data_IF_206704513499
#
_entry.id   IF_206704513499
#
_cell.length_a   1.000
_cell.length_b   1.000
_cell.length_c   1.000
_cell.angle_alpha   90.00
_cell.angle_beta   90.00
_cell.angle_gamma   90.00
#
_symmetry.space_group_name_H-M   'P 1'
#
loop_
_entity.id
_entity.type
_entity.pdbx_description
1 polymer ?
#
# COMPACT_ATOMS: atom_id res chain seq x y z
N UNK A 1 41.98 46.18 17.47
CA UNK A 1 43.55 46.38 17.49
C UNK A 1 44.22 45.41 16.92
N UNK A 2 44.64 46.11 15.28
CA UNK A 2 46.74 46.05 15.02
C UNK A 2 47.10 45.10 15.04
N UNK A 3 47.74 44.29 14.28
CA UNK A 3 48.47 44.86 13.45
C UNK A 3 49.28 43.89 12.37
N UNK A 4 49.33 43.40 10.83
CA UNK A 4 50.24 44.39 9.92
C UNK A 4 52.08 43.49 10.06
N UNK A 5 52.90 43.19 9.05
CA UNK A 5 53.70 43.59 8.75
C UNK A 5 54.18 42.15 7.82
N UNK A 6 54.29 42.23 6.58
CA UNK A 6 55.12 42.86 5.59
C UNK A 6 56.81 42.33 5.74
N UNK A 7 57.45 41.49 4.36
CA UNK A 7 58.70 41.45 4.02
C UNK A 7 59.07 40.41 3.21
N UNK A 8 58.98 40.64 1.77
CA UNK A 8 59.60 40.72 0.86
C UNK A 8 61.16 40.09 0.80
N UNK A 9 61.85 39.41 0.09
CA UNK A 9 62.26 39.72 -1.55
C UNK A 9 63.29 39.10 -1.81
N UNK A 10 62.91 38.32 -3.47
CA UNK A 10 64.24 38.39 -3.91
C UNK A 10 65.66 37.65 -4.33
N UNK A 11 65.72 36.84 -5.40
CA UNK A 11 66.26 35.85 -5.74
C UNK A 11 67.22 35.42 -7.38
N UNK A 12 66.58 36.31 -8.18
CA UNK A 12 67.16 35.65 -9.35
C UNK A 12 68.55 35.16 -9.53
N UNK A 13 68.74 34.35 -10.37
CA UNK A 13 70.10 34.21 -10.94
C UNK A 13 69.65 32.61 -12.67
N UNK A 14 69.56 33.56 -13.23
CA UNK A 14 69.76 32.98 -14.41
C UNK A 14 71.26 31.77 -14.40
N UNK A 15 71.22 31.20 -15.32
CA UNK A 15 72.02 30.04 -16.11
C UNK A 15 71.74 29.64 -16.88
N UNK A 16 72.12 29.75 -18.18
CA UNK A 16 71.91 29.19 -19.31
C UNK A 16 72.79 27.43 -19.50
N UNK A 17 72.19 26.60 -19.82
CA UNK A 17 72.75 25.05 -20.01
C UNK A 17 72.19 24.64 -20.96
N UNK A 18 72.87 24.80 -22.28
CA UNK A 18 71.94 23.84 -23.19
C UNK A 18 73.08 22.72 -23.08
N UNK A 19 71.94 21.65 -23.28
CA UNK A 19 72.14 19.83 -23.50
C UNK A 19 71.44 19.47 -24.39
N UNK A 20 72.19 18.96 -25.59
CA UNK A 20 71.59 17.95 -26.44
C UNK A 20 70.70 17.35 -26.12
N UNK A 21 69.48 17.64 -27.50
CA UNK A 21 68.65 16.62 -27.65
C UNK A 21 69.12 14.75 -28.16
N UNK A 22 68.70 14.49 -27.39
CA UNK A 22 68.74 12.92 -27.59
C UNK A 22 67.79 11.97 -27.79
N UNK A 23 67.27 12.07 -29.07
CA UNK A 23 66.39 11.16 -29.63
C UNK A 23 65.77 9.81 -29.14
N UNK A 24 64.89 9.96 -28.14
CA UNK A 24 64.40 7.98 -27.81
C UNK A 24 63.80 7.90 -28.56
N UNK A 25 63.35 6.46 -28.71
CA UNK A 25 62.91 5.77 -29.68
C UNK A 25 61.52 5.58 -29.40
N UNK A 26 60.73 5.23 -29.64
CA UNK A 26 58.94 4.98 -29.29
C UNK A 26 58.93 4.00 -28.65
N UNK A 27 58.93 4.13 -26.95
CA UNK A 27 58.68 2.78 -26.35
C UNK A 27 56.71 1.75 -26.82
N UNK A 28 57.16 0.87 -27.04
CA UNK A 28 55.57 0.10 -27.16
C UNK A 28 54.89 0.15 -25.85
N UNK A 29 53.86 0.85 -26.63
CA UNK A 29 52.87 0.99 -25.43
C UNK A 29 52.23 -0.58 -25.18
N UNK A 30 52.09 -1.54 -23.56
CA UNK A 30 51.75 -2.68 -24.03
C UNK A 30 50.06 -2.49 -23.88
N UNK A 31 49.52 -3.64 -24.09
CA UNK A 31 47.90 -3.97 -24.89
C UNK A 31 47.25 -3.66 -23.82
N UNK A 32 46.44 -2.82 -24.15
CA UNK A 32 45.26 -2.46 -23.15
C UNK A 32 44.86 -3.73 -22.66
N UNK A 33 44.51 -3.66 -21.22
CA UNK A 33 43.82 -4.79 -20.86
C UNK A 33 42.75 -4.49 -20.89
N UNK A 34 41.61 -5.49 -21.93
CA UNK A 34 40.09 -5.40 -22.03
C UNK A 34 39.69 -4.74 -20.70
N UNK A 35 38.57 -3.72 -20.98
CA UNK A 35 37.78 -2.88 -20.23
C UNK A 35 36.88 -4.07 -19.58
N UNK A 36 36.86 -4.26 -18.26
CA UNK A 36 35.49 -5.07 -17.95
C UNK A 36 34.27 -4.05 -18.08
N UNK A 37 33.53 -4.81 -19.06
CA UNK A 37 32.17 -4.64 -19.48
C UNK A 37 31.51 -4.34 -18.28
N UNK A 38 30.89 -2.88 -17.25
CA UNK A 38 30.28 -3.23 -16.27
C UNK A 38 28.86 -3.63 -16.58
N UNK A 39 28.81 -4.66 -16.15
CA UNK A 39 27.41 -5.31 -16.05
C UNK A 39 26.38 -4.72 -15.06
N UNK A 40 25.47 -3.86 -16.13
CA UNK A 40 24.62 -3.75 -15.29
C UNK A 40 23.95 -4.31 -15.14
N UNK A 41 23.72 -4.64 -13.92
CA UNK A 41 22.73 -5.54 -12.60
C UNK A 41 21.13 -4.91 -13.88
N UNK A 42 20.95 -6.30 -13.85
CA UNK A 42 19.29 -6.50 -14.21
C UNK A 42 18.82 -6.03 -13.03
N UNK A 43 18.25 -4.13 -13.64
CA UNK A 43 17.07 -3.69 -13.12
C UNK A 43 15.32 -4.77 -12.19
N UNK A 44 16.15 -4.85 -10.83
CA UNK A 44 14.97 -5.86 -10.43
C UNK A 44 13.45 -5.60 -11.65
N UNK A 45 12.60 -6.35 -12.17
CA UNK A 45 11.83 -5.93 -12.53
C UNK A 45 10.76 -5.47 -11.27
N UNK A 46 9.86 -4.43 -11.81
CA UNK A 46 8.80 -3.50 -10.32
C UNK A 46 8.15 -5.00 -10.12
N UNK A 47 8.12 -5.31 -8.97
CA UNK A 47 7.82 -6.28 -8.26
C UNK A 47 6.27 -6.21 -8.18
N UNK A 48 5.60 -6.68 -9.16
CA UNK A 48 3.89 -7.26 -9.22
C UNK A 48 3.51 -6.77 -7.83
N UNK A 49 2.55 -5.99 -7.88
CA UNK A 49 1.79 -6.18 -6.61
C UNK A 49 1.10 -7.21 -6.35
N UNK A 50 0.93 -8.29 -5.67
CA UNK A 50 0.40 -9.53 -5.86
C UNK A 50 -1.72 -9.16 -6.40
N UNK A 51 -1.59 -8.83 -7.70
CA UNK A 51 -3.47 -8.69 -7.73
C UNK A 51 -4.21 -7.50 -7.58
N UNK A 52 -3.35 -6.43 -7.19
CA UNK A 52 -3.82 -5.36 -6.93
C UNK A 52 -4.06 -4.84 -8.29
N UNK A 53 -3.56 -3.99 -9.38
CA UNK A 53 -3.40 -3.32 -10.28
C UNK A 53 -2.08 -3.72 -11.30
N UNK A 54 -2.12 -4.73 -12.48
CA UNK A 54 -1.77 -5.05 -13.52
C UNK A 54 -1.69 -4.18 -14.56
N UNK A 55 -0.61 -3.55 -14.53
CA UNK A 55 0.10 -2.24 -15.45
C UNK A 55 0.03 -2.50 -16.80
N UNK A 56 0.15 -4.23 -17.08
CA UNK A 56 -0.56 -4.47 -18.29
C UNK A 56 -1.74 -4.69 -18.41
N UNK A 57 -2.52 -4.86 -17.99
CA UNK A 57 -3.91 -4.60 -18.25
C UNK A 57 -4.74 -3.26 -17.91
N UNK A 58 -4.33 -2.59 -19.31
CA UNK A 58 -5.38 -1.25 -19.18
C UNK A 58 -6.29 -1.21 -19.39
N UNK A 59 -7.64 -1.00 -18.14
CA UNK A 59 -8.96 -1.01 -18.89
C UNK A 59 -9.50 -0.01 -20.02
N UNK A 60 -10.36 -0.09 -21.08
CA UNK A 60 -10.48 0.56 -22.21
C UNK A 60 -11.19 1.82 -21.53
N UNK A 61 -11.31 3.28 -22.24
CA UNK A 61 -11.94 4.44 -21.98
C UNK A 61 -13.30 4.15 -22.38
N UNK A 62 -14.32 3.82 -21.67
CA UNK A 62 -15.58 3.82 -21.96
C UNK A 62 -16.02 4.78 -22.25
N UNK A 63 -17.60 4.77 -23.35
CA UNK A 63 -18.39 5.78 -23.43
C UNK A 63 -19.16 6.39 -22.16
N UNK A 64 -18.07 7.89 -21.99
CA UNK A 64 -19.13 8.40 -20.77
C UNK A 64 -19.53 9.89 -21.05
N UNK A 65 -20.59 9.77 -22.42
CA UNK A 65 -21.39 11.03 -22.97
C UNK A 65 -22.44 11.37 -22.44
N UNK A 66 -22.84 9.90 -21.57
CA UNK A 66 -24.06 9.77 -20.96
C UNK A 66 -24.00 10.20 -19.95
N UNK A 67 -23.07 10.32 -19.29
CA UNK A 67 -22.44 10.03 -17.44
C UNK A 67 -22.40 12.25 -17.19
N UNK A 68 -23.03 12.49 -16.31
CA UNK A 68 -22.89 13.39 -15.91
C UNK A 68 -22.68 14.35 -14.85
N UNK A 69 -23.43 13.21 -13.69
CA UNK A 69 -23.40 13.27 -12.47
C UNK A 69 -23.38 12.08 -11.75
N UNK A 70 -22.62 11.70 -10.65
CA UNK A 70 -22.68 10.05 -10.49
C UNK A 70 -23.26 10.40 -8.70
N UNK A 71 -24.14 9.90 -8.07
CA UNK A 71 -24.53 10.17 -6.84
C UNK A 71 -23.78 9.07 -6.28
N UNK A 72 -22.46 9.26 -5.20
CA UNK A 72 -22.01 7.94 -4.41
C UNK A 72 -22.94 8.16 -2.96
N UNK A 73 -23.21 6.70 -2.35
CA UNK A 73 -23.52 6.58 -0.94
C UNK A 73 -22.58 6.27 -0.40
N UNK A 74 -22.25 6.58 1.01
CA UNK A 74 -21.22 5.94 2.15
C UNK A 74 -21.88 5.94 3.14
N UNK A 75 -20.82 5.52 3.99
CA UNK A 75 -21.25 5.17 5.85
C UNK A 75 -20.97 6.29 6.32
N UNK A 76 -21.32 6.39 7.40
CA UNK A 76 -21.49 7.83 8.65
C UNK A 76 -20.28 7.51 9.52
N UNK A 77 -19.88 6.02 10.22
CA UNK A 77 -19.30 5.84 10.81
C UNK A 77 -18.03 4.17 10.49
N UNK A 78 -17.09 5.30 9.57
CA UNK A 78 -16.25 3.70 9.71
C UNK A 78 -15.11 5.14 9.47
N UNK A 79 -14.84 5.25 10.70
CA UNK A 79 -12.95 6.15 10.04
C UNK A 79 -12.18 4.94 10.02
N UNK A 80 -10.82 5.36 9.38
CA UNK A 80 -10.90 6.24 8.61
C UNK A 80 -11.00 6.63 7.02
N UNK A 81 -12.00 5.35 6.79
CA UNK A 81 -12.66 5.09 5.57
C UNK A 81 -13.25 6.11 4.88
N UNK A 82 -14.83 6.85 5.53
CA UNK A 82 -15.63 7.13 5.97
C UNK A 82 -16.22 7.64 6.72
N UNK A 83 -16.64 9.04 7.31
CA UNK A 83 -17.24 9.28 8.52
C UNK A 83 -17.90 10.70 8.39
N UNK A 84 -18.21 11.56 9.20
CA UNK A 84 -19.31 12.78 9.38
C UNK A 84 -17.99 13.72 10.11
N UNK A 85 -17.62 14.62 8.79
CA UNK A 85 -16.54 15.29 9.10
C UNK A 85 -17.01 16.57 10.44
N UNK A 86 -16.15 17.07 10.87
CA UNK A 86 -16.56 17.91 12.15
C UNK A 86 -17.10 19.54 11.34
N UNK A 87 -17.52 19.82 10.22
CA UNK A 87 -18.44 20.22 9.27
C UNK A 87 -19.59 19.89 9.01
N UNK A 88 -19.66 18.78 9.39
CA UNK A 88 -20.94 17.68 9.22
C UNK A 88 -20.98 17.32 7.61
N UNK A 89 -20.02 17.43 6.99
CA UNK A 89 -20.17 16.95 5.70
C UNK A 89 -19.30 15.78 5.63
N UNK A 90 -19.17 14.78 4.35
CA UNK A 90 -18.51 13.35 4.15
C UNK A 90 -17.63 13.56 4.22
N UNK A 91 -16.72 13.11 5.04
CA UNK A 91 -14.82 12.53 5.33
C UNK A 91 -14.31 11.14 4.68
N UNK A 92 -12.91 11.14 4.65
CA UNK A 92 -12.22 10.03 4.87
C UNK A 92 -12.33 9.48 3.85
N UNK A 93 -11.18 8.24 3.28
CA UNK A 93 -10.25 8.00 2.09
C UNK A 93 -11.59 7.72 1.03
N UNK A 94 -12.58 6.88 1.85
CA UNK A 94 -13.59 6.52 0.31
C UNK A 94 -14.29 8.07 -0.13
N UNK A 95 -14.59 8.80 0.15
CA UNK A 95 -14.83 9.94 0.10
C UNK A 95 -13.89 10.44 -0.89
N UNK A 96 -12.82 10.89 -0.42
CA UNK A 96 -11.70 11.56 -1.05
C UNK A 96 -11.30 10.59 -2.29
N UNK A 97 -11.30 9.36 -2.37
CA UNK A 97 -11.61 8.55 -3.69
C UNK A 97 -12.91 8.74 -4.41
N UNK A 98 -13.91 8.97 -4.11
CA UNK A 98 -14.74 9.33 -4.81
C UNK A 98 -14.91 10.58 -5.89
N UNK A 99 -14.10 11.64 -4.79
CA UNK A 99 -13.83 13.08 -5.35
C UNK A 99 -12.77 12.79 -6.83
N UNK A 100 -11.88 12.05 -6.84
CA UNK A 100 -10.56 11.87 -7.20
C UNK A 100 -11.22 11.29 -8.85
N UNK A 101 -12.50 9.83 -8.53
CA UNK A 101 -12.72 9.87 -9.38
C UNK A 101 -13.64 9.95 -10.52
N UNK A 102 -14.39 10.86 -9.87
CA UNK A 102 -15.14 12.29 -10.49
C UNK A 102 -14.11 12.90 -11.87
N UNK A 103 -13.72 13.57 -10.74
CA UNK A 103 -12.48 14.34 -11.92
C UNK A 103 -12.24 13.85 -12.86
N UNK A 104 -11.33 12.62 -12.25
CA UNK A 104 -10.92 11.72 -13.74
C UNK A 104 -12.07 11.39 -15.06
N UNK A 105 -13.18 10.94 -14.47
CA UNK A 105 -14.27 10.84 -15.38
C UNK A 105 -14.52 12.16 -15.92
N UNK A 106 -14.71 13.38 -15.54
CA UNK A 106 -14.95 14.71 -15.98
C UNK A 106 -16.55 14.97 -16.00
N UNK A 107 -16.97 14.25 -14.44
CA UNK A 107 -18.28 14.50 -14.03
C UNK A 107 -18.53 15.12 -13.03
N UNK A 108 -19.82 15.69 -12.33
CA UNK A 108 -19.96 15.72 -11.13
C UNK A 108 -20.58 14.87 -9.47
N UNK A 109 -20.01 15.02 -9.06
CA UNK A 109 -19.73 13.99 -7.77
C UNK A 109 -20.77 14.63 -6.96
N UNK A 110 -21.75 13.37 -6.07
CA UNK A 110 -22.01 14.08 -4.86
C UNK A 110 -21.73 12.76 -4.21
N UNK A 111 -22.04 13.19 -3.05
CA UNK A 111 -21.53 11.92 -2.10
C UNK A 111 -22.64 12.39 -0.23
N UNK A 112 -23.43 10.93 -0.51
CA UNK A 112 -24.54 11.15 0.46
C UNK A 112 -24.11 9.99 1.86
N UNK A 113 -24.37 10.57 2.72
CA UNK A 113 -24.23 9.26 4.38
C UNK A 113 -25.12 8.60 4.31
N UNK A 114 -25.04 7.67 4.58
CA UNK A 114 -26.27 6.09 5.51
C UNK A 114 -25.96 5.77 6.11
N UNK A 115 -26.69 4.86 6.91
CA UNK A 115 -26.44 3.83 7.47
C UNK A 115 -25.86 2.57 7.12
N UNK A 116 -24.86 1.98 7.18
CA UNK A 116 -24.35 1.06 6.16
C UNK A 116 -25.82 0.06 5.50
N UNK A 117 -26.57 -0.97 7.01
CA UNK A 117 -27.24 -1.06 6.05
C UNK A 117 -28.34 -1.30 5.66
N UNK A 118 -28.44 0.18 5.31
CA UNK A 118 -29.75 0.72 3.99
C UNK A 118 -29.12 0.91 2.69
N UNK A 119 -27.70 1.07 3.16
CA UNK A 119 -26.80 1.69 1.14
C UNK A 119 -27.35 0.57 0.18
N UNK A 120 -27.15 -0.37 0.54
CA UNK A 120 -27.72 -1.75 -0.73
C UNK A 120 -29.40 -1.09 -0.89
N UNK A 121 -30.16 -1.38 -0.32
CA UNK A 121 -31.54 -0.68 -0.67
C UNK A 121 -32.04 0.26 -1.32
N UNK A 122 -30.81 1.54 -0.60
CA UNK A 122 -31.01 2.68 -1.42
C UNK A 122 -30.25 2.92 -2.71
N UNK A 123 -29.62 2.14 -3.27
CA UNK A 123 -29.12 1.75 -4.40
C UNK A 123 -29.87 1.19 -5.13
N UNK A 124 -30.89 0.00 -4.89
CA UNK A 124 -32.02 -0.68 -5.89
C UNK A 124 -32.85 0.41 -6.19
N UNK A 125 -33.33 1.26 -4.90
CA UNK A 125 -33.99 2.17 -5.00
C UNK A 125 -34.13 3.67 -5.66
N UNK A 126 -32.62 3.59 -6.44
CA UNK A 126 -32.70 4.44 -6.93
C UNK A 126 -31.42 5.77 -6.49
N UNK A 127 -31.82 5.55 -5.37
CA UNK A 127 -31.32 6.99 -4.42
C UNK A 127 -29.66 7.44 -4.54
N UNK A 128 -29.12 6.16 -5.02
CA UNK A 128 -27.69 6.73 -5.49
C UNK A 128 -27.55 6.01 -6.46
N UNK A 129 -26.27 5.94 -6.95
CA UNK A 129 -25.89 5.36 -8.43
C UNK A 129 -24.82 4.26 -7.57
N UNK A 130 -23.80 4.89 -6.98
CA UNK A 130 -22.78 3.90 -6.79
C UNK A 130 -22.20 4.06 -5.13
N UNK A 131 -22.09 2.93 -4.27
CA UNK A 131 -21.46 2.72 -2.90
C UNK A 131 -20.47 2.40 -3.03
N UNK A 132 -19.32 3.67 -1.86
CA UNK A 132 -18.12 3.50 -1.69
C UNK A 132 -18.06 3.95 0.02
N UNK A 133 -18.18 2.50 0.38
CA UNK A 133 -18.39 2.44 1.86
C UNK A 133 -17.64 1.18 2.13
N UNK A 134 -16.55 0.86 1.60
CA UNK A 134 -15.61 -0.31 2.02
C UNK A 134 -16.49 -1.58 2.28
N UNK A 135 -17.39 -2.10 1.15
CA UNK A 135 -18.16 -2.61 1.26
C UNK A 135 -17.15 -3.84 0.82
N UNK A 136 -17.41 -4.93 1.26
CA UNK A 136 -16.48 -6.59 0.82
C UNK A 136 -17.72 -7.04 0.04
N UNK A 137 -16.51 -7.78 -1.24
CA UNK A 137 -17.13 -8.32 -2.27
C UNK A 137 -17.46 -9.82 -2.02
N UNK A 138 -18.91 -10.33 -1.77
CA UNK A 138 -19.07 -11.47 -1.55
C UNK A 138 -20.35 -12.07 -1.94
N UNK A 139 -20.25 -13.49 -1.96
CA UNK A 139 -21.51 -13.89 -3.01
C UNK A 139 -23.42 -13.36 -3.31
N UNK A 140 -22.95 -13.16 -1.98
CA UNK A 140 -24.36 -13.17 -1.54
C UNK A 140 -24.81 -11.84 -1.87
N UNK A 141 -23.98 -10.52 -1.52
CA UNK A 141 -23.60 -9.42 -2.19
C UNK A 141 -23.84 -8.94 -3.69
N UNK A 142 -23.09 -10.00 -4.31
CA UNK A 142 -23.11 -10.20 -5.98
C UNK A 142 -24.77 -10.34 -6.59
N UNK A 143 -25.33 -11.35 -5.82
CA UNK A 143 -26.56 -11.25 -6.44
C UNK A 143 -27.63 -10.35 -6.14
N UNK A 144 -27.26 -9.19 -5.43
CA UNK A 144 -28.08 -8.20 -5.20
C UNK A 144 -27.14 -6.77 -6.39
N UNK A 145 -26.18 -6.57 -6.08
CA UNK A 145 -25.29 -5.45 -7.01
C UNK A 145 -23.94 -6.03 -7.84
N UNK A 146 -23.68 -5.28 -8.75
CA UNK A 146 -22.30 -5.76 -9.35
C UNK A 146 -21.40 -5.02 -9.03
N UNK A 147 -19.84 -5.30 -9.07
CA UNK A 147 -18.34 -4.51 -8.30
C UNK A 147 -18.03 -4.41 -9.46
N UNK A 148 -17.07 -3.07 -9.26
CA UNK A 148 -15.64 -2.65 -9.50
C UNK A 148 -14.77 -3.64 -9.46
N UNK A 149 -13.54 -3.40 -10.27
CA UNK A 149 -12.50 -4.30 -9.38
C UNK A 149 -12.14 -3.79 -7.96
N UNK A 150 -11.64 -4.80 -6.88
CA UNK A 150 -11.25 -4.02 -5.61
C UNK A 150 -10.41 -3.23 -5.91
N UNK A 151 -10.42 -2.04 -4.94
CA UNK A 151 -9.73 -0.66 -5.10
C UNK A 151 -8.84 -0.56 -3.54
N UNK A 152 -9.03 -1.67 -2.96
CA UNK A 152 -8.31 -1.91 -2.15
C UNK A 152 -8.66 -3.49 -1.67
N UNK A 153 -6.98 -4.12 -0.62
CA UNK A 153 -7.66 -5.09 -0.37
C UNK A 153 -6.84 -5.10 1.13
N UNK A 154 -7.70 -6.03 2.38
CA UNK A 154 -6.85 -5.87 3.78
C UNK A 154 -6.26 -7.29 3.55
N UNK A 155 -5.08 -7.04 3.68
CA UNK A 155 -4.15 -8.32 3.65
C UNK A 155 -3.57 -8.68 5.43
N UNK A 156 -3.89 -10.49 5.51
CA UNK A 156 -3.52 -10.16 6.94
C UNK A 156 -1.66 -10.20 6.93
N UNK A 157 -0.92 -9.98 8.38
CA UNK A 157 -0.02 -10.16 8.49
C UNK A 157 0.65 -10.43 9.57
N UNK A 158 1.49 -10.94 9.98
CA UNK A 158 2.61 -11.16 11.46
C UNK A 158 3.01 -9.62 11.64
N UNK A 159 2.76 -9.72 13.26
CA UNK A 159 3.64 -8.81 13.84
C UNK A 159 4.08 -9.37 14.85
N UNK A 160 5.27 -8.98 15.56
CA UNK A 160 6.05 -9.54 16.58
C UNK A 160 6.97 -8.05 17.34
N UNK A 161 7.65 -8.49 18.35
CA UNK A 161 8.09 -7.51 19.35
C UNK A 161 9.49 -7.17 18.28
N UNK A 162 9.78 -5.82 18.44
CA UNK A 162 10.98 -5.03 17.47
C UNK A 162 12.36 -5.83 17.69
N UNK A 163 12.68 -7.03 18.49
CA UNK A 163 13.69 -7.98 18.66
C UNK A 163 13.58 -8.96 17.78
N UNK A 164 12.58 -9.61 17.55
CA UNK A 164 12.40 -10.49 16.64
C UNK A 164 11.41 -10.70 15.65
N UNK A 165 11.66 -9.41 14.96
CA UNK A 165 11.39 -9.02 13.68
C UNK A 165 11.86 -10.27 12.50
N UNK A 166 11.06 -10.83 11.75
CA UNK A 166 11.52 -11.47 10.41
C UNK A 166 11.22 -10.92 9.04
N UNK A 167 11.80 -10.67 8.18
CA UNK A 167 11.94 -10.00 6.99
C UNK A 167 10.96 -11.21 6.53
N UNK A 168 10.87 -12.15 6.56
CA UNK A 168 9.92 -13.32 5.77
C UNK A 168 9.89 -14.11 6.49
N UNK A 169 8.35 -14.88 6.39
CA UNK A 169 7.29 -15.40 7.39
C UNK A 169 7.03 -16.46 6.26
N UNK A 170 8.12 -17.72 6.69
CA UNK A 170 7.36 -19.38 6.23
C UNK A 170 6.80 -20.21 6.52
N UNK A 171 6.44 -21.46 6.58
CA UNK A 171 5.59 -22.28 7.76
C UNK A 171 6.78 -22.73 8.28
N UNK A 172 7.72 -23.25 8.19
CA UNK A 172 8.81 -23.87 8.69
C UNK A 172 9.99 -22.88 9.57
N UNK A 173 9.76 -21.39 9.31
CA UNK A 173 10.26 -20.55 10.25
C UNK A 173 9.63 -20.63 11.25
N UNK A 174 8.04 -21.13 11.65
CA UNK A 174 7.34 -21.12 12.61
C UNK A 174 7.02 -21.98 13.75
N UNK A 175 7.77 -23.11 13.10
CA UNK A 175 7.92 -24.67 13.24
C UNK A 175 8.45 -24.07 15.44
N UNK A 176 7.05 -25.02 15.91
CA UNK A 176 7.03 -24.11 17.76
C UNK A 176 7.00 -23.06 18.32
N UNK A 177 6.84 -22.35 17.48
CA UNK A 177 6.23 -20.76 17.71
C UNK A 177 5.13 -20.61 18.11
N UNK A 178 5.20 -20.01 19.53
CA UNK A 178 3.56 -19.68 20.07
C UNK A 178 2.66 -18.53 18.60
N UNK A 179 1.94 -18.65 18.38
CA UNK A 179 1.14 -17.74 17.21
C UNK A 179 -0.03 -17.35 17.99
N UNK A 180 -0.07 -16.15 18.33
CA UNK A 180 -1.76 -15.53 18.54
C UNK A 180 -2.44 -15.26 17.92
N UNK A 181 -3.51 -15.63 17.53
CA UNK A 181 -4.76 -14.56 16.35
C UNK A 181 -6.66 -14.88 17.52
N UNK A 182 -6.82 -13.97 16.64
CA UNK A 182 -8.63 -14.29 17.21
C UNK A 182 -9.21 -15.53 16.99
N UNK A 183 -9.96 -16.10 17.94
CA UNK A 183 -10.45 -17.07 17.39
C UNK A 183 -11.62 -17.37 17.36
N UNK A 184 -11.85 -18.30 16.06
CA UNK A 184 -12.90 -18.36 15.48
C UNK A 184 -13.10 -16.92 13.81
N UNK A 185 -11.71 -16.88 13.74
CA UNK A 185 -11.51 -15.44 12.97
C UNK A 185 -10.73 -16.68 11.35
N UNK A 186 -11.21 -15.42 10.02
CA UNK A 186 -10.54 -16.64 9.18
C UNK A 186 -8.92 -16.56 8.93
N UNK A 187 -8.42 -15.28 10.02
CA UNK A 187 -6.77 -15.85 10.25
C UNK A 187 -6.51 -16.49 10.84
N UNK A 188 -7.66 -17.02 11.97
CA UNK A 188 -7.30 -18.56 12.72
C UNK A 188 -7.58 -19.58 11.59
N UNK A 189 -8.04 -19.81 10.89
CA UNK A 189 -8.86 -20.86 9.88
C UNK A 189 -7.34 -21.01 8.61
N UNK A 190 -6.92 -19.62 8.15
CA UNK A 190 -6.00 -19.40 7.76
C UNK A 190 -4.42 -20.21 7.94
N UNK A 191 -4.08 -19.62 9.26
CA UNK A 191 -3.19 -19.95 9.96
C UNK A 191 -3.12 -21.97 9.99
N UNK A 192 -4.25 -22.08 10.52
CA UNK A 192 -4.92 -23.74 10.12
C UNK A 192 -4.23 -24.28 9.55
N UNK A 193 -4.75 -23.77 8.03
CA UNK A 193 -4.23 -24.44 6.72
C UNK A 193 -2.94 -24.21 6.41
N UNK A 194 -1.97 -23.28 6.74
CA UNK A 194 -1.21 -23.02 5.94
C UNK A 194 0.37 -23.25 7.06
N UNK A 195 0.07 -22.77 8.38
CA UNK A 195 1.15 -22.92 9.10
C UNK A 195 0.71 -23.84 10.49
N UNK A 196 0.76 -25.35 9.91
CA UNK A 196 0.44 -26.48 10.63
C UNK A 196 1.54 -26.57 11.76
N UNK A 197 2.32 -26.23 11.83
CA UNK A 197 3.54 -26.24 12.54
C UNK A 197 3.65 -25.60 13.80
N UNK A 198 2.87 -24.61 13.57
CA UNK A 198 3.22 -23.25 14.74
C UNK A 198 2.15 -23.62 15.61
N UNK A 199 2.71 -22.87 16.66
CA UNK A 199 1.43 -23.08 18.53
C UNK A 199 0.48 -22.09 18.09
N UNK A 200 -0.56 -22.66 18.02
CA UNK A 200 -1.68 -21.48 17.69
C UNK A 200 -2.34 -21.14 19.01
N UNK A 201 -2.39 -19.83 19.12
CA UNK A 201 -3.08 -19.61 20.86
C UNK A 201 -3.97 -18.82 20.38
N UNK A 202 -5.57 -18.97 20.26
CA UNK A 202 -6.67 -18.41 20.09
C UNK A 202 -7.10 -17.39 21.30
N UNK A 203 -7.72 -16.35 20.72
CA UNK A 203 -8.09 -14.98 21.87
C UNK A 203 -8.99 -14.66 21.66
N UNK A 204 -10.20 -13.79 22.41
CA UNK A 204 -11.10 -13.52 22.00
C UNK A 204 -11.52 -12.22 21.55
N UNK A 205 -10.33 -11.22 21.44
CA UNK A 205 -10.65 -10.02 21.02
C UNK A 205 -9.12 -9.89 20.67
N UNK A 206 -9.17 -8.03 20.12
CA UNK A 206 -7.29 -7.60 19.92
C UNK A 206 -6.76 -7.07 20.89
N UNK A 207 -7.48 -6.75 22.02
CA UNK A 207 -6.85 -6.15 23.05
C UNK A 207 -6.14 -7.14 23.48
N UNK A 208 -7.02 -7.98 24.35
CA UNK A 208 -6.17 -9.56 25.00
C UNK A 208 -5.31 -9.92 23.97
N UNK A 209 -5.11 -10.36 22.67
CA UNK A 209 -4.27 -10.68 21.58
C UNK A 209 -2.93 -9.40 21.75
N UNK A 210 -2.90 -8.43 21.38
CA UNK A 210 -2.23 -7.64 21.66
C UNK A 210 -1.38 -7.44 22.90
N UNK A 211 -2.02 -7.53 24.22
CA UNK A 211 -1.48 -7.60 24.79
C UNK A 211 -0.71 -8.69 25.58
N UNK A 212 -0.58 -9.66 24.68
CA UNK A 212 -0.12 -11.14 25.09
C UNK A 212 1.33 -11.05 24.45
N UNK A 213 1.08 -10.57 23.06
CA UNK A 213 2.04 -9.99 22.48
C UNK A 213 3.59 -9.43 23.16
N UNK A 214 2.73 -8.23 23.43
CA UNK A 214 3.34 -7.35 24.38
C UNK A 214 4.26 -7.34 25.65
N UNK A 215 3.49 -8.87 26.52
CA UNK A 215 3.80 -9.64 27.33
C UNK A 215 5.08 -10.52 27.01
N UNK A 216 5.42 -10.81 25.58
CA UNK A 216 5.56 -12.06 25.19
C UNK A 216 5.17 -13.46 25.79
N UNK A 217 4.10 -13.60 25.89
CA UNK A 217 3.03 -14.67 25.86
C UNK A 217 3.23 -15.71 24.83
N UNK A 218 3.06 -14.47 23.79
CA UNK A 218 3.30 -15.58 22.20
C UNK A 218 4.61 -14.54 21.60
N UNK A 219 5.20 -15.24 20.60
CA UNK A 219 6.68 -14.76 19.51
C UNK A 219 5.51 -13.60 18.04
N UNK A 220 4.53 -14.54 18.19
CA UNK A 220 4.15 -13.37 16.94
C UNK A 220 2.19 -13.64 17.05
N UNK A 221 1.55 -12.27 16.58
CA UNK A 221 0.58 -12.57 16.36
C UNK A 221 0.15 -11.98 14.88
N UNK A 222 -1.18 -12.62 14.28
CA UNK A 222 -1.18 -12.45 13.18
C UNK A 222 -2.87 -12.33 13.16
N UNK A 223 -3.15 -11.14 11.94
CA UNK A 223 -4.56 -10.26 11.78
C UNK A 223 -4.24 -9.71 11.09
N UNK A 224 -5.29 -8.42 10.79
CA UNK A 224 -5.78 -7.85 9.88
C UNK A 224 -4.52 -6.34 9.50
N UNK A 225 -3.60 -6.25 8.41
CA UNK A 225 -3.05 -5.45 8.49
C UNK A 225 -3.10 -4.20 8.65
N UNK A 226 -4.43 -3.24 8.75
CA UNK A 226 -4.76 -2.07 8.80
C UNK A 226 -5.03 -2.02 10.47
N UNK A 227 -5.42 -2.58 11.08
CA UNK A 227 -5.53 -2.56 12.07
C UNK A 227 -4.66 -2.96 13.14
N UNK A 228 -3.69 -3.96 13.07
CA UNK A 228 -2.61 -3.79 13.28
C UNK A 228 -1.61 -3.00 12.86
N UNK A 229 -1.83 -2.23 12.12
CA UNK A 229 -1.12 -1.02 11.69
C UNK A 229 -1.24 0.18 12.37
N UNK A 230 -2.28 0.54 12.82
CA UNK A 230 -2.86 1.37 13.95
C UNK A 230 -2.42 1.29 14.99
N UNK A 231 -2.58 -0.10 15.71
CA UNK A 231 -2.34 -0.34 16.83
C UNK A 231 -0.37 -0.32 17.08
N UNK A 232 0.38 -0.58 15.93
CA UNK A 232 2.19 -0.64 16.55
C UNK A 232 2.09 0.91 16.03
N UNK A 233 1.75 1.66 15.05
CA UNK A 233 1.82 3.32 15.33
C UNK A 233 1.24 3.89 16.06
N UNK A 234 0.30 3.57 16.87
CA UNK A 234 -0.58 4.08 18.27
C UNK A 234 0.56 4.30 19.43
N UNK A 235 -0.36 4.76 20.14
CA UNK A 235 0.32 5.07 21.81
C UNK A 235 0.28 3.68 22.42
N UNK A 236 -0.76 2.81 22.22
CA UNK A 236 -1.07 1.80 22.84
C UNK A 236 -0.12 0.40 22.53
N UNK A 237 0.52 0.34 21.42
CA UNK A 237 1.77 -0.42 21.74
C UNK A 237 2.78 -0.22 22.43
N UNK A 238 3.44 0.64 23.07
CA UNK A 238 4.01 1.31 23.58
C UNK A 238 5.71 1.20 23.13
N UNK A 239 5.62 1.00 21.50
CA UNK A 239 6.65 1.56 20.91
C UNK A 239 6.88 -0.59 20.55
N UNK A 240 6.88 -1.18 21.51
CA UNK A 240 7.09 -2.83 21.67
C UNK A 240 7.78 -3.15 19.65
N UNK A 241 6.77 -3.27 19.23
CA UNK A 241 6.30 -4.18 18.01
C UNK A 241 6.46 -3.58 16.38
N UNK A 242 6.23 -4.74 15.72
CA UNK A 242 6.76 -4.12 14.12
C UNK A 242 5.98 -5.16 13.51
N UNK A 243 6.08 -5.27 12.01
CA UNK A 243 5.15 -5.90 10.90
C UNK A 243 6.84 -6.84 10.86
N UNK A 244 5.71 -8.29 10.84
CA UNK A 244 7.27 -9.24 10.49
C UNK A 244 6.36 -9.74 9.18
N UNK A 245 6.83 -10.33 8.25
CA UNK A 245 6.69 -11.15 6.93
C UNK A 245 5.68 -10.49 6.05
N UNK A 246 5.08 -11.28 4.98
CA UNK A 246 3.86 -10.73 4.65
C UNK A 246 3.73 -9.73 3.37
N UNK A 247 3.04 -9.24 2.97
CA UNK A 247 1.47 -9.58 3.07
C UNK A 247 0.98 -10.71 2.66
N UNK A 248 0.08 -11.03 3.37
CA UNK A 248 -0.89 -12.25 3.03
C UNK A 248 -2.30 -12.14 2.18
N UNK A 249 -2.55 -12.47 0.99
CA UNK A 249 -3.66 -11.93 0.07
C UNK A 249 -4.68 -13.09 -0.11
N UNK A 250 -4.49 -14.36 0.53
CA UNK A 250 -5.39 -15.63 -0.30
C UNK A 250 -7.01 -15.26 -0.44
N UNK A 251 -7.48 -15.24 -0.87
CA UNK A 251 -9.22 -14.81 -1.36
C UNK A 251 -10.37 -15.58 -0.73
N UNK A 252 -9.35 -16.73 -0.58
CA UNK A 252 -10.33 -18.38 -0.48
C UNK A 252 -10.51 -17.80 1.36
N UNK A 253 -9.26 -17.01 2.27
CA UNK A 253 -9.79 -16.73 3.51
C UNK A 253 -10.00 -15.08 3.85
N UNK A 254 -9.34 -14.57 3.14
CA UNK A 254 -9.24 -12.93 3.47
C UNK A 254 -10.27 -12.19 2.42
N UNK A 255 -11.39 -13.09 1.62
CA UNK A 255 -11.70 -12.14 0.15
C UNK A 255 -11.21 -11.69 -0.71
N UNK A 256 -12.58 -11.53 -1.67
CA UNK A 256 -12.15 -10.97 -2.98
C UNK A 256 -11.47 -9.52 -3.25
N UNK A 257 -11.53 -9.09 -1.67
CA UNK A 257 -11.31 -7.53 -1.78
C UNK A 257 -12.77 -7.10 -1.73
N UNK A 258 -12.35 -5.04 -1.64
CA UNK A 258 -13.22 -4.12 -1.26
C UNK A 258 -13.50 -3.58 -2.84
N UNK A 259 -14.50 -3.48 -3.09
CA UNK A 259 -15.06 -2.96 -4.20
C UNK A 259 -16.53 -1.85 -4.25
N UNK A 260 -16.55 -0.94 -5.41
CA UNK A 260 -17.34 0.11 -5.54
C UNK A 260 -18.61 -1.05 -6.17
N UNK A 261 -19.72 -0.57 -5.35
CA UNK A 261 -20.66 -1.39 -5.65
C UNK A 261 -21.94 -0.74 -6.02
N UNK A 262 -22.26 -0.96 -8.03
CA UNK A 262 -22.94 -0.37 -8.37
C UNK A 262 -24.56 -1.41 -8.72
N UNK A 263 -25.60 -0.90 -9.35
CA UNK A 263 -26.95 -1.50 -9.52
C UNK A 263 -26.92 -2.54 -10.46
N UNK A 264 -27.07 -3.84 -10.10
CA UNK A 264 -27.09 -4.49 -11.15
C UNK A 264 -27.73 -4.63 -12.45
N UNK A 265 -26.40 -5.07 -13.19
CA UNK A 265 -26.48 -4.70 -15.01
C UNK A 265 -25.94 -3.36 -15.17
N UNK A 266 -25.77 -2.31 -14.03
CA UNK A 266 -25.04 -1.15 -14.93
C UNK A 266 -23.53 -0.96 -15.18
N UNK A 267 -23.55 -1.64 -16.20
CA UNK A 267 -21.98 -2.19 -16.64
C UNK A 267 -21.41 -0.85 -16.93
N UNK A 268 -22.07 0.29 -17.92
CA UNK A 268 -21.14 1.57 -18.05
C UNK A 268 -20.96 2.13 -16.71
N UNK A 269 -21.34 2.38 -15.60
CA UNK A 269 -21.00 2.76 -14.87
C UNK A 269 -19.89 2.27 -13.65
N UNK A 270 -20.21 0.74 -13.86
CA UNK A 270 -19.32 -0.06 -13.66
C UNK A 270 -17.48 0.37 -14.25
N UNK A 271 -17.67 -0.21 -15.90
CA UNK A 271 -16.26 -0.01 -16.18
C UNK A 271 -15.98 1.74 -16.60
N UNK A 272 -16.86 2.55 -16.30
CA UNK A 272 -16.29 4.04 -15.91
C UNK A 272 -15.59 4.14 -15.09
N UNK A 273 -15.96 3.24 -13.79
CA UNK A 273 -15.52 3.48 -12.82
C UNK A 273 -14.07 3.07 -12.02
N UNK A 274 -13.98 1.65 -13.14
CA UNK A 274 -13.04 0.97 -13.10
C UNK A 274 -11.70 1.87 -13.86
N UNK A 275 -12.28 2.10 -15.01
CA UNK A 275 -10.83 2.86 -16.24
C UNK A 275 -11.02 3.87 -15.23
N UNK A 276 -11.78 5.28 -14.51
CA UNK A 276 -11.34 5.58 -13.60
C UNK A 276 -10.20 5.63 -12.09
N UNK A 277 -10.80 4.18 -11.53
CA UNK A 277 -9.72 3.79 -10.35
C UNK A 277 -8.28 3.58 -11.21
N UNK A 278 -8.43 2.71 -12.16
CA UNK A 278 -6.88 2.74 -12.78
C UNK A 278 -5.86 3.81 -13.30
N UNK A 279 -7.03 4.71 -13.73
CA UNK A 279 -6.19 6.11 -14.16
C UNK A 279 -5.49 7.21 -12.71
N UNK A 280 -6.58 6.62 -11.66
CA UNK A 280 -5.98 7.53 -9.74
C UNK A 280 -5.17 6.65 -9.47
N UNK A 281 -4.97 5.16 -10.03
CA UNK A 281 -3.41 4.66 -9.86
C UNK A 281 -2.70 5.31 -10.46
N UNK A 282 -2.99 5.09 -11.52
CA UNK A 282 -1.74 5.14 -13.07
C UNK A 282 -1.07 6.82 -12.60
N UNK A 283 -1.61 7.69 -12.11
CA UNK A 283 -1.31 8.90 -11.73
C UNK A 283 -0.60 9.46 -10.25
N UNK A 284 -0.64 8.30 -9.89
CA UNK A 284 -0.43 8.42 -8.33
C UNK A 284 -0.75 8.52 -7.27
N UNK A 285 -2.17 9.11 -7.63
CA UNK A 285 -3.13 9.84 -7.20
C UNK A 285 -3.46 8.94 -6.32
N UNK A 286 -3.90 7.86 -5.86
CA UNK A 286 -4.32 6.73 -5.15
C UNK A 286 -3.34 6.53 -4.09
N UNK A 287 -1.96 6.18 -3.97
CA UNK A 287 -1.21 6.19 -3.21
C UNK A 287 -1.10 7.65 -1.62
N UNK A 288 -1.10 8.98 -2.74
CA UNK A 288 -1.10 9.93 -1.95
C UNK A 288 -2.63 10.18 -1.43
N UNK A 289 -3.54 9.60 -1.82
CA UNK A 289 -4.99 9.67 -1.11
C UNK A 289 -4.59 8.52 -0.17
N UNK A 290 -4.45 7.67 -0.49
CA UNK A 290 -4.18 6.38 0.68
C UNK A 290 -3.38 6.84 1.78
N UNK A 291 -1.84 7.45 1.67
CA UNK A 291 -0.93 7.54 2.69
C UNK A 291 -1.47 8.64 3.64
N UNK A 292 -2.53 9.54 3.03
CA UNK A 292 -3.22 10.62 4.05
C UNK A 292 -3.95 9.77 5.06
N UNK A 293 -4.69 8.92 4.90
CA UNK A 293 -5.08 8.13 5.99
C UNK A 293 -4.95 7.33 6.83
N UNK A 294 -3.61 6.65 5.52
CA UNK A 294 -3.18 4.78 6.64
C UNK A 294 -1.24 5.08 6.29
N UNK A 295 -0.52 5.10 7.82
CA UNK A 295 0.68 5.08 7.86
C UNK A 295 1.67 4.00 7.01
N UNK A 296 0.75 3.19 6.50
CA UNK A 296 1.26 1.72 5.76
C UNK A 296 0.52 1.64 4.17
N UNK A 297 1.79 1.64 3.26
CA UNK A 297 1.24 1.35 1.75
C UNK A 297 0.63 0.74 1.64
N UNK A 298 -0.42 0.81 0.86
CA UNK A 298 -1.20 -0.22 0.34
C UNK A 298 -0.77 -1.52 -0.73
N UNK A 299 0.36 -1.01 -1.03
CA UNK A 299 0.64 -2.34 -1.28
C UNK A 299 1.93 -3.15 -1.11
#
# INVERSE_FOLDING_TARGET
>A
VRRVLLGMAAGVCLLSGLTAAEAQAPAKQPPAAPQAATQVAPQAAPQAVPGFWDPRRRPERPDLSRLTVIRFLTETDYPPFNYTGADGNPAGFNVDLARALCDEIKVTCTVQMRRFETLVDALSSNRGDAIIASMAVSPQLRARVDFTDPYYRVPARFASRKDAVMPEIRPEYLEGKKVGVIAGSAHEAYLKAMFTDAELHGYPNDDALRSALRKGEVDFIFGDAISLAFWINGTDSGDCCAFSGGPFVESRFFGEGIGIAVRKGNDVLRQALNWALFRVWEKGRYTDLWLRYFSVSPF
#
